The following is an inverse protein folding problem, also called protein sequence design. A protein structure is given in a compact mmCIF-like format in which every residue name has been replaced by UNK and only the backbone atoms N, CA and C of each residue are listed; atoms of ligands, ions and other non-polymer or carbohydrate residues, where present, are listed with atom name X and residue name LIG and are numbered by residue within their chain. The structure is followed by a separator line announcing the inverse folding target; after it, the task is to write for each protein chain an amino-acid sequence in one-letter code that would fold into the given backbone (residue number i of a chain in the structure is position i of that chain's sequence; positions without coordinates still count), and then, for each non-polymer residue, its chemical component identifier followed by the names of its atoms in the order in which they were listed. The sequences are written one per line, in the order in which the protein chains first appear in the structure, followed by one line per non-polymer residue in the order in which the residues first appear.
data_IF_295347483454
#
_entry.id   IF_295347483454
#
_cell.length_a   1.000
_cell.length_b   1.000
_cell.length_c   1.000
_cell.angle_alpha   90.00
_cell.angle_beta   90.00
_cell.angle_gamma   90.00
#
_symmetry.space_group_name_H-M   'P 1'
#
loop_
_entity.id
_entity.type
_entity.pdbx_description
1 polymer ?
#
# COMPACT_ATOMS: atom_id res chain seq x y z
N UNK A 1 27.94 -31.98 -8.28
CA UNK A 1 28.22 -31.94 -7.19
C UNK A 1 29.50 -33.21 -7.03
N UNK A 2 29.81 -33.77 -7.62
CA UNK A 2 31.03 -34.88 -7.77
C UNK A 2 32.11 -34.48 -7.84
N UNK A 3 32.56 -33.15 -8.29
CA UNK A 3 33.97 -32.53 -8.85
C UNK A 3 34.55 -31.63 -8.18
N UNK A 4 33.71 -31.22 -6.73
CA UNK A 4 34.24 -30.52 -5.57
C UNK A 4 34.99 -31.72 -4.66
N UNK A 5 34.90 -32.92 -4.30
CA UNK A 5 35.19 -33.55 -3.79
C UNK A 5 36.72 -34.13 -3.80
N UNK A 6 36.91 -34.02 -5.48
CA UNK A 6 38.41 -34.91 -5.76
C UNK A 6 39.29 -33.86 -5.76
N UNK A 7 38.67 -31.94 -5.73
CA UNK A 7 39.84 -31.18 -5.64
C UNK A 7 40.27 -31.05 -4.30
N UNK A 8 39.77 -31.44 -3.27
CA UNK A 8 40.30 -31.92 -1.55
C UNK A 8 41.42 -32.45 -1.83
N UNK A 9 41.07 -34.07 -2.10
CA UNK A 9 42.23 -35.35 -2.32
C UNK A 9 43.34 -35.07 -2.89
N UNK A 10 43.68 -34.41 -3.61
CA UNK A 10 44.71 -34.20 -4.15
C UNK A 10 45.59 -32.74 -3.95
N UNK A 11 45.29 -31.88 -2.79
CA UNK A 11 46.10 -30.57 -2.09
C UNK A 11 46.55 -29.78 -3.24
N UNK A 12 45.88 -29.14 -4.45
CA UNK A 12 46.27 -28.10 -5.06
C UNK A 12 45.23 -27.19 -4.48
N UNK A 13 45.89 -26.30 -3.93
CA UNK A 13 46.08 -24.80 -3.81
C UNK A 13 46.28 -23.83 -4.56
N UNK A 14 45.23 -23.37 -5.24
CA UNK A 14 46.14 -22.14 -6.05
C UNK A 14 46.85 -21.07 -5.43
N UNK A 15 47.81 -20.96 -5.30
CA UNK A 15 48.92 -19.85 -5.15
C UNK A 15 49.25 -18.83 -6.50
N UNK A 16 48.68 -17.61 -5.93
CA UNK A 16 49.45 -16.09 -6.72
C UNK A 16 48.54 -15.17 -6.36
N UNK A 17 49.82 -13.69 -6.07
CA UNK A 17 51.09 -13.76 -5.86
C UNK A 17 50.92 -12.48 -4.89
N UNK A 18 52.35 -12.57 -3.16
CA UNK A 18 53.47 -11.40 -2.91
C UNK A 18 52.84 -10.07 -2.93
N UNK A 19 52.43 -9.56 -2.08
CA UNK A 19 53.37 -8.33 -1.46
C UNK A 19 53.62 -8.23 0.16
N UNK A 20 54.99 -8.62 0.57
CA UNK A 20 55.95 -8.15 2.01
C UNK A 20 56.55 -6.95 2.11
N UNK A 21 57.21 -6.20 2.95
CA UNK A 21 56.55 -6.46 4.42
C UNK A 21 56.49 -4.80 4.75
N UNK A 22 56.21 -4.69 6.26
CA UNK A 22 56.58 -3.85 7.35
C UNK A 22 55.80 -3.76 8.57
N UNK A 23 56.65 -4.43 9.67
CA UNK A 23 56.81 -4.07 11.05
C UNK A 23 55.80 -5.51 11.71
N UNK A 24 56.22 -6.11 12.94
CA UNK A 24 57.58 -5.98 14.05
C UNK A 24 57.22 -6.22 15.06
N UNK A 25 56.94 -7.49 15.54
CA UNK A 25 57.02 -7.98 16.94
C UNK A 25 56.91 -9.05 16.90
N UNK A 26 58.07 -9.82 18.14
CA UNK A 26 58.16 -11.44 18.33
C UNK A 26 56.86 -12.12 18.97
N UNK A 27 56.55 -13.29 18.87
CA UNK A 27 56.60 -14.46 19.78
C UNK A 27 56.32 -16.24 19.04
N UNK A 28 56.28 -17.12 20.22
CA UNK A 28 57.67 -17.61 20.68
C UNK A 28 57.97 -19.03 19.91
N UNK A 29 59.08 -19.08 20.41
CA UNK A 29 59.66 -20.60 20.29
C UNK A 29 58.73 -21.60 20.46
N UNK A 30 58.56 -22.64 19.51
CA UNK A 30 57.46 -23.70 19.58
C UNK A 30 59.09 -24.81 19.94
N UNK A 31 58.60 -26.04 20.19
CA UNK A 31 59.63 -27.18 21.05
C UNK A 31 60.66 -28.06 20.13
N UNK A 32 62.03 -27.62 20.22
CA UNK A 32 62.86 -28.21 19.74
C UNK A 32 62.55 -29.82 19.23
N UNK A 33 62.23 -29.26 17.92
CA UNK A 33 61.62 -31.19 16.84
C UNK A 33 62.76 -32.05 16.91
N UNK A 34 62.07 -33.27 17.44
CA UNK A 34 62.80 -34.71 17.27
C UNK A 34 63.71 -34.73 16.12
N UNK A 35 63.03 -34.32 15.07
CA UNK A 35 63.81 -34.00 13.97
C UNK A 35 65.58 -33.60 13.74
N UNK A 36 65.46 -32.52 14.85
CA UNK A 36 66.84 -31.42 14.93
C UNK A 36 67.74 -31.82 15.70
N UNK A 37 67.12 -33.11 16.73
CA UNK A 37 68.20 -33.59 17.32
C UNK A 37 68.72 -35.10 16.64
N UNK A 38 68.00 -35.37 15.89
CA UNK A 38 68.51 -36.79 14.85
C UNK A 38 69.75 -35.92 13.63
N UNK A 39 69.06 -34.50 12.62
CA UNK A 39 70.07 -34.45 12.25
C UNK A 39 71.33 -34.02 12.73
N UNK A 40 71.77 -33.54 14.09
CA UNK A 40 72.77 -32.79 14.51
C UNK A 40 73.52 -34.41 14.52
N UNK A 41 73.07 -35.22 15.11
CA UNK A 41 73.76 -36.65 15.03
C UNK A 41 74.26 -37.06 13.88
N UNK A 42 73.68 -37.02 13.08
CA UNK A 42 73.86 -37.25 11.44
C UNK A 42 75.09 -36.54 11.27
N UNK A 43 75.01 -35.45 11.58
CA UNK A 43 76.06 -34.70 11.40
C UNK A 43 77.95 -34.96 11.44
N UNK A 44 77.47 -34.88 13.24
CA UNK A 44 78.69 -35.42 14.32
C UNK A 44 78.92 -36.96 13.35
N UNK A 45 78.40 -37.83 13.31
CA UNK A 45 78.87 -38.92 12.25
C UNK A 45 79.46 -38.49 11.34
N UNK A 46 79.09 -38.07 10.86
CA UNK A 46 79.90 -37.83 9.28
C UNK A 46 81.09 -36.67 9.80
N UNK A 47 81.33 -35.98 9.98
CA UNK A 47 82.54 -35.35 10.74
C UNK A 47 83.33 -36.05 11.37
N UNK A 48 82.86 -37.60 11.96
CA UNK A 48 83.70 -38.17 12.76
C UNK A 48 84.26 -39.26 11.93
N UNK A 49 83.64 -39.72 10.85
CA UNK A 49 83.91 -40.31 9.44
C UNK A 49 85.00 -39.81 8.12
N UNK A 50 85.46 -38.17 8.63
CA UNK A 50 86.31 -37.78 7.76
C UNK A 50 87.26 -37.62 8.20
N UNK A 51 86.96 -37.61 9.82
CA UNK A 51 88.38 -37.68 10.47
C UNK A 51 89.66 -38.65 10.29
N UNK A 52 88.57 -39.38 9.80
CA UNK A 52 89.08 -41.60 10.09
C UNK A 52 89.58 -41.79 8.66
N UNK A 53 89.75 -41.06 7.58
CA UNK A 53 90.20 -41.23 6.48
C UNK A 53 91.39 -41.07 6.44
N UNK A 54 92.68 -41.31 5.40
CA UNK A 54 93.65 -40.99 5.64
C UNK A 54 94.99 -40.26 6.40
N UNK A 55 95.57 -41.97 7.03
CA UNK A 55 96.61 -41.42 7.28
C UNK A 55 97.60 -43.07 6.35
N UNK A 56 98.05 -42.26 5.03
CA UNK A 56 98.78 -43.51 4.47
C UNK A 56 99.87 -44.43 5.41
N UNK A 57 99.14 -45.77 4.62
CA UNK A 57 100.02 -46.98 4.99
C UNK A 57 100.97 -46.93 4.37
N UNK A 58 101.97 -46.44 5.46
CA UNK A 58 103.76 -46.52 5.51
C UNK A 58 104.33 -47.46 6.23
N UNK A 59 104.44 -48.57 6.63
CA UNK A 59 104.94 -49.48 7.82
C UNK A 59 106.09 -49.23 7.90
N UNK A 60 107.12 -48.39 7.73
CA UNK A 60 108.56 -48.45 7.73
C UNK A 60 109.18 -47.25 8.54
N UNK A 61 108.14 -46.14 8.93
CA UNK A 61 108.82 -45.52 9.96
C UNK A 61 108.18 -44.98 11.34
N UNK A 62 109.03 -45.57 12.18
CA UNK A 62 108.64 -45.61 13.59
C UNK A 62 109.46 -43.88 14.32
N UNK A 63 107.95 -43.28 13.87
CA UNK A 63 108.74 -41.86 14.64
C UNK A 63 108.49 -41.90 16.27
N UNK A 64 109.49 -42.00 17.21
CA UNK A 64 109.19 -42.51 19.01
C UNK A 64 109.07 -41.00 19.54
N UNK A 65 108.15 -40.04 19.94
CA UNK A 65 108.44 -38.81 20.71
C UNK A 65 109.35 -39.32 22.05
N UNK A 66 109.98 -37.88 21.69
CA UNK A 66 110.91 -38.31 23.42
C UNK A 66 110.23 -37.51 23.90
N UNK A 67 110.93 -37.65 25.86
CA UNK A 67 110.91 -36.63 26.97
C UNK A 67 109.60 -37.13 27.54
N UNK A 68 109.40 -38.04 28.61
CA UNK A 68 109.65 -38.06 29.53
C UNK A 68 108.85 -36.54 30.78
N UNK A 69 108.10 -37.11 31.74
CA UNK A 69 107.79 -36.45 32.78
C UNK A 69 107.31 -37.34 33.71
N UNK A 70 108.49 -37.79 34.80
CA UNK A 70 108.43 -38.41 35.89
C UNK A 70 107.33 -37.31 37.08
N UNK A 71 106.37 -38.32 37.16
CA UNK A 71 105.19 -37.68 38.15
C UNK A 71 104.94 -39.26 39.19
N UNK A 72 105.51 -39.92 40.20
CA UNK A 72 104.49 -40.46 41.48
C UNK A 72 104.13 -41.64 41.17
N UNK A 73 104.78 -42.87 41.66
CA UNK A 73 104.06 -44.59 42.30
C UNK A 73 103.44 -43.92 43.20
N UNK A 74 101.43 -44.07 42.69
CA UNK A 74 100.76 -44.21 43.92
C UNK A 74 100.54 -45.82 44.20
N UNK A 75 101.17 -45.61 45.76
CA UNK A 75 101.08 -47.00 46.12
C UNK A 75 99.04 -47.24 46.19
N UNK A 76 98.93 -48.25 45.75
CA UNK A 76 97.35 -48.84 45.91
C UNK A 76 96.82 -49.28 47.58
N UNK A 77 96.24 -48.62 48.19
CA UNK A 77 96.06 -48.37 49.26
C UNK A 77 94.46 -49.68 49.13
N UNK A 78 94.17 -50.48 50.04
CA UNK A 78 93.60 -51.78 49.74
C UNK A 78 91.70 -51.02 50.24
N UNK A 79 90.92 -50.74 49.58
CA UNK A 79 89.66 -49.88 49.84
C UNK A 79 88.92 -50.87 50.70
N UNK A 80 89.16 -49.84 52.15
CA UNK A 80 87.91 -50.80 53.49
C UNK A 80 86.57 -50.80 53.23
N UNK A 81 85.73 -51.98 52.73
CA UNK A 81 84.49 -52.10 52.41
C UNK A 81 83.79 -50.72 53.63
N UNK A 82 82.73 -50.33 53.30
CA UNK A 82 81.72 -49.42 54.74
C UNK A 82 81.22 -50.31 55.10
N UNK A 83 80.23 -50.18 55.96
CA UNK A 83 79.61 -50.79 56.96
C UNK A 83 78.25 -51.68 56.25
N UNK A 84 78.18 -52.65 55.68
CA UNK A 84 77.01 -53.07 54.62
C UNK A 84 76.00 -53.17 55.78
N UNK A 85 74.79 -52.64 55.22
CA UNK A 85 73.36 -52.63 56.00
C UNK A 85 72.74 -53.67 55.78
N UNK A 86 72.53 -54.46 56.85
CA UNK A 86 71.81 -55.56 56.98
C UNK A 86 70.08 -55.78 56.97
N UNK A 87 69.75 -56.98 56.00
CA UNK A 87 69.16 -57.21 55.53
C UNK A 87 67.74 -56.58 56.62
N UNK A 88 67.59 -56.42 57.90
CA UNK A 88 66.65 -56.14 58.52
C UNK A 88 66.77 -54.29 58.53
N UNK A 89 67.88 -54.07 58.35
CA UNK A 89 67.83 -52.10 58.26
C UNK A 89 66.90 -51.94 56.89
N UNK A 90 67.49 -52.68 55.96
CA UNK A 90 67.12 -52.45 54.50
C UNK A 90 65.39 -52.49 54.56
N UNK A 91 64.96 -53.79 55.02
CA UNK A 91 63.74 -53.95 55.08
C UNK A 91 62.83 -53.22 56.35
N UNK A 92 63.19 -52.27 57.22
CA UNK A 92 62.56 -51.01 57.86
C UNK A 92 62.58 -49.79 57.18
N UNK A 93 64.08 -50.07 56.45
CA UNK A 93 63.86 -48.56 55.59
C UNK A 93 62.77 -48.34 54.28
N UNK A 94 62.33 -49.43 53.96
CA UNK A 94 61.29 -50.43 52.71
C UNK A 94 60.15 -49.97 53.12
N UNK A 95 59.92 -50.33 54.68
CA UNK A 95 58.53 -50.01 55.35
C UNK A 95 58.26 -48.69 55.99
N UNK A 96 59.32 -47.65 56.24
CA UNK A 96 59.14 -46.39 56.36
C UNK A 96 58.92 -45.58 54.77
N UNK A 97 59.75 -46.05 53.88
CA UNK A 97 59.74 -45.08 52.88
C UNK A 97 58.28 -45.46 52.10
N UNK A 98 57.58 -46.60 51.59
CA UNK A 98 56.06 -46.95 51.92
C UNK A 98 55.32 -46.71 52.68
N UNK A 99 55.37 -46.24 54.52
CA UNK A 99 54.34 -45.37 55.23
C UNK A 99 54.22 -43.79 54.69
N UNK A 100 55.65 -43.82 54.72
CA UNK A 100 55.74 -42.33 53.82
C UNK A 100 54.45 -41.76 52.63
N UNK A 101 55.25 -42.62 51.72
CA UNK A 101 54.58 -42.70 50.42
C UNK A 101 52.79 -43.00 50.49
N UNK A 102 52.59 -44.27 51.55
CA UNK A 102 51.08 -43.76 52.19
C UNK A 102 50.42 -42.49 52.62
N UNK A 103 51.45 -42.05 53.49
CA UNK A 103 51.19 -40.61 54.39
C UNK A 103 50.78 -39.60 52.90
N UNK A 104 51.77 -39.42 52.00
CA UNK A 104 52.14 -38.42 51.22
C UNK A 104 50.52 -38.32 50.61
N UNK A 105 50.36 -39.32 49.77
CA UNK A 105 49.37 -39.70 48.98
C UNK A 105 47.79 -39.73 49.63
N UNK A 106 47.95 -39.62 51.08
CA UNK A 106 46.58 -39.43 51.94
C UNK A 106 46.19 -38.44 52.21
N UNK A 107 47.41 -37.28 52.72
CA UNK A 107 47.51 -35.84 52.59
C UNK A 107 46.80 -35.16 51.23
N UNK A 108 47.33 -35.95 49.95
CA UNK A 108 46.91 -35.62 48.47
C UNK A 108 45.09 -35.74 48.31
N UNK A 109 44.93 -36.60 48.86
CA UNK A 109 43.55 -37.00 48.50
C UNK A 109 43.04 -36.15 49.82
N UNK A 110 43.03 -35.61 50.78
CA UNK A 110 42.40 -35.06 51.62
C UNK A 110 42.54 -33.86 50.86
N UNK A 111 43.59 -33.23 50.65
CA UNK A 111 43.23 -31.72 49.45
C UNK A 111 42.30 -31.77 48.44
N UNK A 112 42.73 -32.81 47.78
CA UNK A 112 41.73 -32.57 46.49
C UNK A 112 39.84 -32.63 47.19
N UNK A 113 39.64 -33.70 48.39
CA UNK A 113 38.32 -33.39 48.85
C UNK A 113 38.28 -32.22 49.63
N UNK A 114 39.04 -31.49 50.11
CA UNK A 114 38.34 -30.50 50.28
C UNK A 114 38.25 -29.04 49.17
N UNK A 115 39.36 -29.04 47.78
CA UNK A 115 38.98 -28.58 46.94
C UNK A 115 37.82 -28.75 46.30
N UNK A 116 37.26 -30.34 46.68
CA UNK A 116 35.83 -30.76 45.67
C UNK A 116 34.86 -30.27 46.48
N UNK A 117 34.68 -29.77 47.78
CA UNK A 117 33.51 -29.82 48.59
C UNK A 117 33.70 -27.91 48.38
N UNK A 118 34.84 -27.21 47.90
CA UNK A 118 34.78 -26.06 47.52
C UNK A 118 33.77 -25.77 46.49
N UNK A 119 34.45 -26.41 45.46
CA UNK A 119 33.90 -26.29 43.99
C UNK A 119 32.26 -27.13 44.51
N UNK A 120 31.78 -27.80 44.94
CA UNK A 120 30.52 -27.81 45.34
C UNK A 120 30.05 -26.90 45.69
N UNK A 121 30.15 -26.06 46.90
CA UNK A 121 29.61 -24.71 47.37
C UNK A 121 29.57 -23.89 46.38
N UNK A 122 30.68 -23.79 45.75
CA UNK A 122 30.39 -22.47 44.72
C UNK A 122 29.54 -23.03 43.54
N UNK A 123 28.88 -24.08 43.52
CA UNK A 123 28.05 -24.88 42.47
C UNK A 123 28.57 -24.79 40.87
N UNK A 124 30.09 -24.98 41.18
CA UNK A 124 30.66 -25.58 39.73
C UNK A 124 30.85 -26.81 39.46
N UNK A 125 29.66 -27.12 38.72
CA UNK A 125 29.32 -28.70 38.40
C UNK A 125 30.49 -29.02 37.01
N UNK A 126 30.76 -28.67 36.70
CA UNK A 126 32.17 -28.77 36.41
C UNK A 126 33.82 -29.56 36.18
N UNK A 127 33.88 -28.62 37.22
CA UNK A 127 35.55 -28.55 37.79
C UNK A 127 34.98 -29.40 39.25
N UNK A 128 33.77 -29.71 39.95
CA UNK A 128 34.10 -30.67 40.95
C UNK A 128 33.47 -32.26 39.97
N UNK A 129 33.01 -32.11 38.94
CA UNK A 129 33.05 -33.41 38.16
C UNK A 129 34.55 -34.22 37.85
N UNK A 130 35.44 -33.04 37.12
CA UNK A 130 37.18 -33.36 36.88
C UNK A 130 37.60 -34.01 38.23
N UNK A 131 37.17 -33.18 39.21
CA UNK A 131 38.54 -33.50 40.40
C UNK A 131 37.46 -34.55 41.27
N UNK A 132 36.42 -34.81 41.04
CA UNK A 132 35.22 -35.93 41.22
C UNK A 132 36.15 -37.62 40.95
N UNK A 133 36.37 -37.62 38.95
CA UNK A 133 37.48 -38.21 38.47
C UNK A 133 38.76 -38.35 39.20
N UNK A 134 39.36 -37.62 39.22
CA UNK A 134 40.94 -37.76 39.82
C UNK A 134 41.25 -38.49 41.38
N UNK A 135 39.82 -38.23 41.95
CA UNK A 135 40.03 -38.46 43.74
C UNK A 135 39.25 -40.24 43.37
N UNK A 136 38.21 -40.31 42.72
CA UNK A 136 37.99 -41.95 42.05
C UNK A 136 39.42 -42.67 41.82
N UNK A 137 40.21 -42.26 41.38
CA UNK A 137 41.63 -42.99 40.89
C UNK A 137 42.29 -43.41 41.83
N UNK A 138 42.52 -42.13 42.63
CA UNK A 138 43.75 -42.21 43.81
C UNK A 138 42.72 -43.28 45.38
N UNK A 139 41.67 -43.15 45.92
CA UNK A 139 40.70 -43.58 46.57
C UNK A 139 40.95 -44.75 46.73
N UNK A 140 40.76 -45.75 45.98
CA UNK A 140 41.08 -47.40 45.57
C UNK A 140 42.56 -47.35 46.54
N UNK A 141 43.41 -46.97 46.51
CA UNK A 141 44.52 -47.18 47.28
C UNK A 141 44.59 -46.79 48.16
N UNK A 142 43.91 -46.09 48.69
CA UNK A 142 43.63 -45.48 49.94
C UNK A 142 43.28 -45.92 51.29
N UNK A 143 43.62 -46.71 52.30
CA UNK A 143 43.04 -47.55 53.02
C UNK A 143 42.14 -46.64 54.38
N UNK A 144 42.72 -45.79 54.64
CA UNK A 144 42.12 -44.76 55.57
C UNK A 144 40.21 -44.95 55.46
N UNK A 145 39.31 -45.28 56.61
CA UNK A 145 37.82 -44.87 56.45
C UNK A 145 37.49 -43.75 56.81
N UNK A 146 37.74 -42.94 57.23
CA UNK A 146 37.29 -41.29 57.36
C UNK A 146 37.60 -40.78 56.39
N UNK A 147 38.32 -40.79 55.05
CA UNK A 147 38.61 -40.42 53.57
C UNK A 147 37.71 -41.20 52.86
N UNK A 148 37.48 -42.37 52.88
CA UNK A 148 36.40 -42.93 52.06
C UNK A 148 34.53 -42.52 52.41
N UNK A 149 34.85 -42.28 53.67
CA UNK A 149 33.55 -41.56 53.89
C UNK A 149 33.16 -40.57 53.60
N UNK A 150 34.40 -39.44 53.60
CA UNK A 150 34.11 -37.93 52.81
C UNK A 150 33.63 -38.34 51.76
N UNK A 151 34.20 -39.03 50.99
CA UNK A 151 34.18 -39.27 49.86
C UNK A 151 32.77 -39.58 49.02
N UNK A 152 32.31 -40.83 49.87
CA UNK A 152 30.78 -41.14 49.67
C UNK A 152 29.75 -40.02 49.79
N UNK A 153 30.16 -39.17 50.67
CA UNK A 153 29.14 -37.96 51.79
C UNK A 153 29.07 -37.28 50.47
N UNK A 154 30.58 -36.67 49.98
CA UNK A 154 30.81 -35.45 48.84
C UNK A 154 29.96 -35.71 47.28
N UNK A 155 29.99 -37.39 46.85
CA UNK A 155 29.46 -37.84 45.69
C UNK A 155 28.42 -37.43 46.16
N UNK A 156 27.09 -38.44 46.68
CA UNK A 156 26.19 -37.73 47.23
C UNK A 156 25.44 -35.94 47.38
N UNK A 157 26.13 -35.07 47.72
CA UNK A 157 26.21 -33.82 47.44
C UNK A 157 26.11 -33.24 46.03
N UNK A 158 26.81 -34.05 45.01
CA UNK A 158 27.77 -33.46 44.30
C UNK A 158 26.48 -34.06 43.28
N UNK A 159 25.47 -35.30 43.60
CA UNK A 159 24.57 -36.12 42.45
C UNK A 159 23.30 -34.81 42.55
N UNK A 160 23.17 -34.77 44.32
CA UNK A 160 22.27 -33.77 44.70
C UNK A 160 22.22 -32.29 44.18
N UNK A 161 23.50 -31.91 43.75
CA UNK A 161 23.63 -30.65 43.06
C UNK A 161 23.25 -30.65 41.62
N UNK A 162 23.91 -31.37 41.25
CA UNK A 162 23.51 -31.94 39.47
C UNK A 162 22.14 -31.95 39.29
N UNK A 163 20.85 -32.88 40.24
CA UNK A 163 19.93 -32.89 39.93
C UNK A 163 18.61 -31.73 40.10
N UNK A 164 19.90 -30.40 41.44
CA UNK A 164 18.90 -29.32 41.38
C UNK A 164 18.98 -28.26 40.54
N UNK A 165 20.55 -28.86 39.31
CA UNK A 165 20.61 -27.21 38.41
C UNK A 165 20.01 -28.13 37.16
N UNK A 166 20.01 -29.36 37.02
CA UNK A 166 18.99 -29.76 35.68
C UNK A 166 17.57 -29.15 35.87
N UNK A 167 17.31 -29.68 37.31
CA UNK A 167 15.54 -29.25 37.78
C UNK A 167 15.19 -27.75 37.23
N UNK A 168 16.13 -26.80 37.97
CA UNK A 168 15.97 -25.41 37.37
C UNK A 168 16.17 -25.11 36.45
N UNK A 169 17.02 -25.41 35.37
CA UNK A 169 17.31 -25.23 33.96
C UNK A 169 15.71 -25.67 33.40
N UNK A 170 14.95 -26.98 33.38
CA UNK A 170 13.99 -27.55 32.97
C UNK A 170 12.78 -26.35 33.38
N UNK A 171 13.07 -25.69 34.53
CA UNK A 171 12.12 -25.11 34.72
C UNK A 171 11.93 -23.58 34.50
N UNK A 172 13.07 -23.27 33.99
CA UNK A 172 13.28 -22.01 33.21
C UNK A 172 13.17 -22.10 31.72
N UNK A 173 13.15 -23.19 31.19
CA UNK A 173 13.30 -23.47 30.12
C UNK A 173 11.68 -23.58 29.63
N UNK A 174 10.70 -24.64 30.60
CA UNK A 174 9.04 -24.06 30.61
C UNK A 174 8.75 -22.86 31.07
N UNK A 175 9.20 -22.41 31.59
CA UNK A 175 8.63 -20.76 31.54
C UNK A 175 8.86 -19.95 30.62
N UNK A 176 9.92 -19.92 29.72
CA UNK A 176 10.42 -19.13 28.74
C UNK A 176 9.73 -19.66 27.73
N UNK A 177 9.24 -21.17 27.62
CA UNK A 177 8.65 -21.82 26.51
C UNK A 177 6.75 -21.05 26.65
N UNK A 178 6.64 -21.41 27.64
CA UNK A 178 5.02 -20.47 28.29
C UNK A 178 5.01 -19.11 28.15
N UNK A 179 5.80 -17.79 28.26
CA UNK A 179 6.02 -17.27 27.69
C UNK A 179 5.94 -16.60 26.16
N UNK A 180 6.37 -17.45 25.37
CA UNK A 180 6.99 -17.05 24.20
C UNK A 180 5.11 -17.84 23.29
N UNK A 181 4.82 -18.79 24.29
CA UNK A 181 3.22 -19.13 23.14
C UNK A 181 2.16 -18.28 24.05
N UNK A 182 2.18 -17.52 24.74
CA UNK A 182 1.87 -16.87 25.28
C UNK A 182 1.40 -15.06 24.95
N UNK A 183 3.06 -14.68 24.27
CA UNK A 183 3.02 -13.75 23.69
C UNK A 183 2.47 -14.01 22.12
N UNK A 184 2.99 -15.20 21.36
CA UNK A 184 2.15 -15.13 20.04
C UNK A 184 0.67 -15.43 20.12
N UNK A 185 0.32 -16.22 21.17
CA UNK A 185 -1.37 -16.05 21.43
C UNK A 185 -1.87 -14.80 21.28
N UNK A 186 -1.28 -13.89 22.36
CA UNK A 186 -1.38 -12.45 22.50
C UNK A 186 -1.51 -12.12 21.16
N UNK A 187 -0.23 -12.13 20.03
CA UNK A 187 -0.05 -11.27 18.63
C UNK A 187 -1.44 -12.35 17.64
N UNK A 188 -1.66 -13.00 17.57
CA UNK A 188 -2.53 -13.90 17.42
C UNK A 188 -4.01 -13.09 17.52
N UNK A 189 -4.15 -13.25 18.78
CA UNK A 189 -5.42 -12.37 18.69
C UNK A 189 -5.52 -10.87 18.47
N UNK A 190 -4.91 -9.78 18.98
CA UNK A 190 -4.25 -8.72 17.95
C UNK A 190 -4.99 -8.84 16.59
N UNK A 191 -3.90 -9.33 15.89
CA UNK A 191 -3.96 -9.80 14.43
C UNK A 191 -5.17 -9.67 13.82
N UNK A 192 -5.99 -10.65 14.07
CA UNK A 192 -7.24 -11.75 14.52
C UNK A 192 -8.22 -9.92 14.60
N UNK A 193 -8.46 -9.64 15.79
CA UNK A 193 -9.00 -8.01 15.79
C UNK A 193 -9.21 -7.41 14.88
N UNK A 194 -7.85 -6.89 14.43
CA UNK A 194 -7.46 -5.43 13.48
C UNK A 194 -8.11 -6.11 11.98
N UNK A 195 -7.94 -7.60 11.86
CA UNK A 195 -8.40 -8.02 10.81
C UNK A 195 -10.28 -8.22 10.92
N UNK A 196 -10.68 -8.47 11.40
CA UNK A 196 -12.38 -8.23 11.70
C UNK A 196 -12.83 -6.93 11.86
N UNK A 197 -12.33 -6.03 12.26
CA UNK A 197 -12.06 -4.77 12.60
C UNK A 197 -12.10 -3.69 11.32
N UNK A 198 -11.08 -4.34 10.22
CA UNK A 198 -10.57 -3.49 8.49
C UNK A 198 -12.04 -4.43 7.98
N UNK A 199 -12.81 -5.19 8.52
CA UNK A 199 -13.37 -5.77 7.91
C UNK A 199 -14.79 -5.50 7.61
N UNK A 200 -15.14 -4.96 8.93
CA UNK A 200 -16.59 -4.38 9.52
C UNK A 200 -16.25 -2.94 8.86
N UNK A 201 -14.77 -2.42 8.68
CA UNK A 201 -14.78 -0.83 8.17
C UNK A 201 -15.03 -1.23 6.58
N UNK A 202 -14.30 -1.75 6.33
CA UNK A 202 -14.69 -2.48 4.63
C UNK A 202 -15.65 -2.65 4.32
N UNK A 203 -16.47 -3.35 4.88
CA UNK A 203 -17.99 -3.70 4.61
C UNK A 203 -19.22 -2.54 4.51
N UNK A 204 -18.88 -1.38 6.14
CA UNK A 204 -19.62 -0.34 6.40
C UNK A 204 -19.54 0.95 4.95
N UNK A 205 -18.14 1.02 4.40
CA UNK A 205 -17.57 1.90 3.45
C UNK A 205 -18.41 1.64 2.30
N UNK A 206 -18.37 0.30 2.05
CA UNK A 206 -19.10 -0.49 0.55
C UNK A 206 -20.85 -0.24 0.89
N UNK A 207 -21.47 -0.35 2.07
CA UNK A 207 -22.63 -0.21 2.25
C UNK A 207 -23.19 0.85 2.04
N UNK A 208 -22.18 2.10 2.42
CA UNK A 208 -22.29 3.77 2.26
C UNK A 208 -22.44 3.99 0.78
N UNK A 209 -21.26 3.21 0.05
CA UNK A 209 -21.01 3.81 -1.28
C UNK A 209 -21.85 3.13 -2.11
N UNK A 210 -22.68 1.62 -2.01
CA UNK A 210 -23.93 1.31 -2.26
C UNK A 210 -25.24 2.21 -2.42
N UNK A 211 -25.78 2.57 -0.72
CA UNK A 211 -26.39 3.94 -0.78
C UNK A 211 -26.44 4.98 -1.62
N UNK A 212 -25.38 5.76 -1.11
CA UNK A 212 -25.26 6.75 -2.12
C UNK A 212 -25.44 6.08 -3.66
N UNK A 213 -24.70 5.35 -4.46
CA UNK A 213 -25.32 4.66 -5.88
C UNK A 213 -26.44 4.42 -5.99
N UNK A 214 -27.37 3.84 -4.98
CA UNK A 214 -28.75 3.82 -4.97
C UNK A 214 -29.45 4.95 -5.09
N UNK A 215 -29.21 5.88 -4.50
CA UNK A 215 -29.96 7.15 -3.91
C UNK A 215 -29.86 8.21 -5.50
N UNK A 216 -28.73 8.11 -6.11
CA UNK A 216 -28.60 8.69 -7.10
C UNK A 216 -28.89 8.18 -8.62
N UNK A 217 -29.00 6.40 -8.18
CA UNK A 217 -30.23 6.26 -9.14
C UNK A 217 -31.06 6.05 -9.19
N UNK A 218 -32.13 6.51 -7.89
CA UNK A 218 -33.42 6.75 -8.04
C UNK A 218 -33.86 8.54 -8.31
N UNK A 219 -32.71 8.83 -7.81
CA UNK A 219 -33.13 10.60 -8.01
C UNK A 219 -32.83 10.65 -10.13
N UNK A 220 -31.64 10.12 -10.71
CA UNK A 220 -31.48 10.10 -11.84
C UNK A 220 -32.98 9.04 -13.00
N UNK A 221 -33.75 8.15 -12.14
CA UNK A 221 -34.55 7.47 -12.85
C UNK A 221 -35.91 8.80 -12.13
N UNK A 222 -35.90 9.36 -11.17
CA UNK A 222 -37.32 10.35 -11.00
C UNK A 222 -36.97 11.28 -12.43
N UNK A 223 -35.75 12.43 -12.36
CA UNK A 223 -35.56 12.75 -13.26
C UNK A 223 -35.67 12.42 -15.00
N UNK A 224 -35.27 11.59 -15.37
CA UNK A 224 -35.57 10.90 -16.46
C UNK A 224 -37.05 11.10 -16.82
N UNK A 225 -37.76 10.40 -15.89
CA UNK A 225 -39.45 10.21 -15.72
C UNK A 225 -39.98 11.76 -15.80
N UNK A 226 -39.17 11.94 -15.27
CA UNK A 226 -40.16 13.28 -15.41
C UNK A 226 -39.94 14.16 -16.28
N UNK A 227 -38.79 14.11 -17.17
CA UNK A 227 -38.84 14.75 -18.55
C UNK A 227 -39.42 14.08 -19.82
N UNK A 228 -39.70 12.18 -19.27
CA UNK A 228 -40.52 11.54 -20.62
C UNK A 228 -42.12 12.22 -20.38
N UNK A 229 -42.43 12.72 -19.02
CA UNK A 229 -43.54 13.01 -18.81
C UNK A 229 -43.60 14.60 -19.52
N UNK A 230 -42.66 15.14 -19.17
CA UNK A 230 -42.80 17.07 -19.97
C UNK A 230 -42.46 16.78 -21.50
N UNK A 231 -41.89 15.68 -21.99
CA UNK A 231 -42.15 15.52 -23.26
C UNK A 231 -43.52 15.15 -23.63
N UNK A 232 -44.01 14.18 -23.03
CA UNK A 232 -45.56 13.40 -23.77
C UNK A 232 -46.08 14.44 -23.51
N UNK A 233 -46.30 15.98 -22.15
CA UNK A 233 -46.69 16.94 -22.30
C UNK A 233 -46.87 17.86 -23.91
N UNK A 234 -45.36 18.10 -23.47
CA UNK A 234 -45.17 18.66 -24.99
C UNK A 234 -45.83 18.34 -26.16
N UNK A 235 -46.22 16.70 -26.60
CA UNK A 235 -46.64 16.31 -27.82
C UNK A 235 -47.68 16.30 -27.71
N UNK A 236 -48.47 16.24 -26.49
CA UNK A 236 -49.97 16.28 -26.53
C UNK A 236 -50.56 17.65 -26.45
N UNK A 237 -49.74 18.63 -26.03
CA UNK A 237 -50.09 20.12 -26.04
C UNK A 237 -49.77 20.35 -28.16
N UNK A 238 -48.81 20.00 -28.62
CA UNK A 238 -48.62 19.97 -30.04
C UNK A 238 -49.40 19.14 -30.94
N UNK A 239 -50.10 18.20 -30.72
CA UNK A 239 -50.98 17.22 -31.25
C UNK A 239 -52.81 17.32 -31.19
N UNK A 240 -53.40 17.98 -29.97
CA UNK A 240 -54.52 17.69 -29.93
C UNK A 240 -55.29 19.09 -30.07
N UNK A 241 -56.28 18.66 -31.15
CA UNK A 241 -57.12 19.58 -32.00
C UNK A 241 -58.26 19.91 -30.99
N UNK A 242 -58.46 21.33 -31.25
CA UNK A 242 -60.08 21.39 -30.46
C UNK A 242 -61.22 20.21 -30.98
N UNK A 243 -62.04 20.51 -30.39
CA UNK A 243 -63.19 19.39 -30.91
C UNK A 243 -64.02 19.99 -32.22
N UNK A 244 -64.19 20.82 -32.18
CA UNK A 244 -64.34 21.78 -33.06
C UNK A 244 -63.76 22.47 -34.26
N UNK A 245 -62.52 21.86 -34.29
CA UNK A 245 -61.17 22.37 -35.32
C UNK A 245 -61.80 22.65 -36.36
N UNK A 246 -62.70 22.03 -37.27
CA UNK A 246 -62.70 22.15 -38.67
C UNK A 246 -63.64 23.47 -39.04
N UNK A 247 -63.98 24.12 -38.24
CA UNK A 247 -64.77 25.35 -37.85
C UNK A 247 -63.91 26.47 -38.19
N UNK A 248 -62.98 25.84 -36.85
CA UNK A 248 -61.93 27.03 -36.93
C UNK A 248 -61.41 27.61 -38.90
N UNK A 249 -60.42 25.94 -38.69
CA UNK A 249 -59.83 25.70 -40.06
C UNK A 249 -60.97 26.59 -41.24
N UNK A 250 -62.10 26.35 -41.48
CA UNK A 250 -62.89 26.87 -42.03
C UNK A 250 -62.92 28.61 -42.14
N UNK A 251 -63.07 28.78 -40.90
CA UNK A 251 -62.66 30.75 -40.66
C UNK A 251 -61.49 31.21 -41.27
N UNK A 252 -60.65 30.26 -40.57
CA UNK A 252 -59.17 30.77 -41.24
C UNK A 252 -59.11 30.59 -43.40
N UNK A 253 -59.75 29.66 -43.57
CA UNK A 253 -59.38 28.99 -44.95
C UNK A 253 -60.09 30.43 -46.03
N UNK A 254 -61.24 30.16 -45.33
CA UNK A 254 -62.28 31.78 -45.63
C UNK A 254 -61.77 32.66 -46.00
N UNK A 255 -60.77 33.17 -44.96
CA UNK A 255 -60.11 34.98 -44.85
C UNK A 255 -58.62 34.23 -45.21
N UNK A 256 -58.52 33.14 -45.95
CA UNK A 256 -56.84 33.00 -46.92
C UNK A 256 -56.12 32.95 -45.48
N UNK A 257 -56.09 32.52 -44.40
CA UNK A 257 -55.04 32.79 -43.62
C UNK A 257 -54.19 31.37 -43.39
N UNK A 258 -52.90 31.69 -44.41
CA UNK A 258 -51.90 30.51 -44.49
C UNK A 258 -50.95 30.05 -42.95
N UNK A 259 -50.44 31.06 -42.89
CA UNK A 259 -49.15 31.30 -42.05
C UNK A 259 -49.91 33.00 -40.62
N UNK A 260 -48.71 32.32 -39.73
CA UNK A 260 -48.93 33.21 -38.57
C UNK A 260 -47.39 33.57 -38.53
N UNK A 261 -47.28 34.56 -38.06
CA UNK A 261 -45.63 34.93 -37.48
C UNK A 261 -45.34 35.16 -36.49
N UNK A 262 -44.06 35.40 -36.15
CA UNK A 262 -43.37 35.24 -34.73
C UNK A 262 -42.24 36.10 -35.19
N UNK A 263 -41.86 37.43 -34.56
CA UNK A 263 -40.67 38.32 -35.17
C UNK A 263 -40.03 37.99 -33.98
N UNK A 264 -38.48 37.36 -34.06
CA UNK A 264 -37.66 37.24 -32.83
C UNK A 264 -35.80 37.91 -33.38
N UNK A 265 -35.41 37.86 -32.48
CA UNK A 265 -33.81 38.71 -32.72
C UNK A 265 -32.82 37.59 -33.27
N UNK A 266 -32.33 37.60 -34.34
CA UNK A 266 -31.22 36.53 -35.02
C UNK A 266 -30.65 35.49 -34.36
N UNK A 267 -30.30 36.53 -32.93
CA UNK A 267 -29.65 35.58 -31.48
C UNK A 267 -30.20 34.79 -30.83
N UNK A 268 -31.39 34.68 -31.01
CA UNK A 268 -32.52 33.51 -30.50
C UNK A 268 -32.46 32.59 -31.22
N UNK A 269 -32.11 32.53 -33.01
CA UNK A 269 -32.83 31.26 -33.67
C UNK A 269 -31.77 29.92 -33.32
N UNK A 270 -30.50 30.00 -32.66
CA UNK A 270 -29.52 28.91 -32.20
C UNK A 270 -30.23 28.30 -31.11
N UNK A 271 -30.69 29.16 -30.35
CA UNK A 271 -31.77 28.08 -28.80
C UNK A 271 -32.96 27.48 -29.44
N UNK A 272 -33.66 28.11 -30.22
CA UNK A 272 -34.99 27.96 -30.82
C UNK A 272 -34.49 26.58 -31.58
N UNK A 273 -33.30 26.49 -32.29
CA UNK A 273 -33.39 25.16 -33.31
C UNK A 273 -32.71 24.02 -32.05
N UNK A 274 -31.84 24.49 -31.10
CA UNK A 274 -31.25 23.47 -29.86
C UNK A 274 -32.26 23.01 -29.13
N UNK A 275 -33.41 23.54 -29.12
CA UNK A 275 -34.51 23.03 -28.14
C UNK A 275 -35.85 22.67 -28.97
N UNK A 276 -35.63 22.89 -30.64
CA UNK A 276 -36.81 22.06 -31.10
C UNK A 276 -37.49 22.75 -31.43
N UNK A 277 -37.86 23.94 -31.40
CA UNK A 277 -38.92 25.09 -31.24
C UNK A 277 -38.60 26.60 -30.33
N UNK A 278 -40.15 26.63 -30.75
CA UNK A 278 -40.15 28.21 -29.70
C UNK A 278 -41.28 27.70 -28.72
N UNK A 279 -40.84 28.41 -27.23
CA UNK A 279 -41.22 28.15 -26.31
C UNK A 279 -41.71 29.45 -25.92
N UNK A 280 -42.58 29.57 -24.24
CA UNK A 280 -43.39 30.29 -23.93
C UNK A 280 -41.70 30.72 -23.06
N UNK A 281 -42.22 32.04 -22.42
CA UNK A 281 -40.69 32.69 -22.02
C UNK A 281 -41.31 32.47 -20.49
N UNK A 282 -42.39 31.85 -20.01
CA UNK A 282 -42.81 30.93 -18.73
C UNK A 282 -41.92 30.14 -18.69
N UNK A 283 -41.85 29.35 -19.83
CA UNK A 283 -41.39 28.27 -19.54
C UNK A 283 -39.76 28.09 -19.67
N UNK A 284 -39.17 28.72 -20.68
CA UNK A 284 -37.93 28.82 -20.36
C UNK A 284 -37.49 29.64 -19.65
N UNK A 285 -38.34 30.36 -18.52
CA UNK A 285 -37.31 30.39 -17.08
C UNK A 285 -37.51 29.83 -16.35
N UNK A 286 -38.82 28.99 -16.74
CA UNK A 286 -38.91 27.79 -15.62
C UNK A 286 -37.39 26.14 -15.39
N UNK A 287 -37.42 26.31 -16.85
CA UNK A 287 -36.60 25.05 -17.39
C UNK A 287 -35.05 25.76 -17.30
N UNK A 288 -34.35 26.90 -16.87
CA UNK A 288 -32.89 27.34 -17.18
C UNK A 288 -33.06 27.68 -18.76
N UNK A 289 -33.98 27.47 -19.68
CA UNK A 289 -33.21 28.29 -20.71
C UNK A 289 -33.46 29.65 -21.27
N UNK A 290 -32.38 29.80 -21.78
CA UNK A 290 -31.39 30.95 -21.54
C UNK A 290 -31.96 32.03 -23.05
N UNK A 291 -33.01 33.15 -23.37
CA UNK A 291 -33.07 33.55 -24.09
C UNK A 291 -32.16 34.85 -24.35
N UNK A 292 -31.15 35.02 -25.77
CA UNK A 292 -30.11 35.60 -25.63
C UNK A 292 -30.53 37.06 -25.83
N UNK A 293 -31.55 37.29 -26.57
CA UNK A 293 -32.50 38.35 -26.48
C UNK A 293 -34.39 38.33 -26.36
N UNK A 294 -34.58 38.32 -24.99
CA UNK A 294 -36.27 38.29 -24.28
C UNK A 294 -36.47 39.86 -25.32
N UNK A 295 -37.88 39.45 -26.41
CA UNK A 295 -38.81 40.54 -26.22
C UNK A 295 -39.71 40.52 -25.16
N UNK A 296 -40.06 41.86 -25.10
CA UNK A 296 -41.11 42.38 -24.14
C UNK A 296 -40.14 42.65 -22.93
N UNK A 297 -40.96 43.68 -22.15
CA UNK A 297 -40.24 44.19 -21.02
C UNK A 297 -40.88 43.69 -19.49
N UNK A 298 -39.97 44.14 -18.14
CA UNK A 298 -40.98 44.13 -17.15
C UNK A 298 -42.39 44.09 -17.08
N UNK A 299 -43.23 45.16 -17.12
CA UNK A 299 -44.18 45.46 -17.22
C UNK A 299 -45.26 44.47 -18.54
N UNK A 300 -44.76 44.23 -19.60
CA UNK A 300 -45.67 43.33 -20.46
C UNK A 300 -45.40 41.77 -19.61
N UNK A 301 -44.19 41.86 -19.08
CA UNK A 301 -44.20 40.76 -18.19
C UNK A 301 -45.64 40.23 -17.09
N UNK A 302 -45.48 41.27 -16.64
CA UNK A 302 -46.57 41.72 -15.42
C UNK A 302 -47.90 41.53 -15.59
N UNK A 303 -48.18 42.26 -17.10
CA UNK A 303 -49.55 42.42 -17.55
C UNK A 303 -49.66 40.43 -17.99
N UNK A 304 -48.51 39.72 -18.80
CA UNK A 304 -49.17 38.33 -19.46
C UNK A 304 -49.25 37.77 -18.51
N UNK A 305 -48.77 37.73 -16.74
CA UNK A 305 -49.16 37.39 -15.76
C UNK A 305 -50.48 37.81 -15.04
N UNK A 306 -50.37 39.20 -15.39
CA UNK A 306 -52.27 39.45 -14.82
C UNK A 306 -53.45 38.58 -15.95
N UNK A 307 -53.22 38.27 -16.83
CA UNK A 307 -54.04 37.86 -17.94
C UNK A 307 -54.15 36.33 -17.78
N UNK A 308 -53.14 35.49 -17.48
CA UNK A 308 -52.84 34.60 -17.50
C UNK A 308 -51.85 33.90 -18.74
N UNK A 309 -51.33 34.61 -19.08
CA UNK A 309 -51.13 34.69 -20.78
C UNK A 309 -49.29 34.32 -20.45
N UNK A 310 -48.56 33.91 -19.48
CA UNK A 310 -47.35 34.20 -19.60
C UNK A 310 -46.59 32.86 -20.32
N UNK A 311 -47.33 31.90 -20.01
CA UNK A 311 -47.16 30.36 -20.77
C UNK A 311 -47.97 29.58 -21.84
N UNK A 312 -47.58 30.87 -22.92
CA UNK A 312 -48.00 31.12 -24.19
C UNK A 312 -47.17 32.00 -25.45
N UNK A 313 -47.04 31.41 -26.33
CA UNK A 313 -46.40 31.72 -27.53
C UNK A 313 -46.98 32.31 -28.16
N UNK A 314 -46.59 33.85 -28.12
CA UNK A 314 -47.28 35.11 -29.36
C UNK A 314 -47.16 35.09 -30.80
N UNK A 315 -47.96 34.78 -31.34
CA UNK A 315 -47.68 34.44 -32.85
C UNK A 315 -49.00 35.92 -33.36
N UNK A 316 -48.27 36.67 -34.72
CA UNK A 316 -49.17 37.76 -35.00
C UNK A 316 -50.01 37.25 -36.16
N UNK A 317 -50.89 37.74 -36.54
CA UNK A 317 -51.88 37.72 -38.11
C UNK A 317 -51.05 38.03 -39.13
N UNK A 318 -50.16 39.88 -38.95
CA UNK A 318 -49.24 39.92 -39.68
C UNK A 318 -48.04 40.04 -39.69
N UNK A 319 -47.15 40.10 -41.04
CA UNK A 319 -45.75 39.73 -40.94
C UNK A 319 -45.12 41.47 -40.83
N UNK A 320 -45.68 42.34 -40.59
CA UNK A 320 -45.06 43.35 -40.44
C UNK A 320 -45.33 44.48 -39.04
N UNK A 321 -45.52 43.60 -38.07
CA UNK A 321 -45.81 43.96 -36.29
C UNK A 321 -45.36 45.18 -36.41
N UNK A 322 -46.29 46.32 -36.02
CA UNK A 322 -45.84 47.72 -35.77
C UNK A 322 -44.44 47.28 -33.97
N UNK A 323 -44.81 46.34 -33.55
CA UNK A 323 -43.44 46.18 -32.14
C UNK A 323 -42.17 45.70 -33.02
N UNK A 324 -42.42 45.16 -34.20
CA UNK A 324 -41.08 44.27 -34.90
C UNK A 324 -40.13 45.75 -35.45
N UNK A 325 -41.15 46.45 -35.92
CA UNK A 325 -40.57 47.81 -36.30
C UNK A 325 -39.84 49.09 -35.57
N UNK A 326 -39.97 48.68 -34.11
CA UNK A 326 -39.85 50.02 -33.26
C UNK A 326 -38.61 48.74 -32.72
N UNK A 327 -38.13 47.61 -32.46
CA UNK A 327 -37.36 46.95 -31.81
C UNK A 327 -36.20 46.88 -32.98
N UNK A 328 -36.29 46.90 -34.13
CA UNK A 328 -35.79 46.92 -35.36
C UNK A 328 -34.72 48.48 -35.30
N UNK A 329 -35.67 49.77 -35.08
CA UNK A 329 -35.43 51.28 -34.74
C UNK A 329 -34.53 51.17 -33.28
N UNK A 330 -34.18 50.10 -32.43
CA UNK A 330 -33.17 50.38 -31.11
C UNK A 330 -31.84 49.23 -31.41
N UNK A 331 -32.08 48.84 -32.67
CA UNK A 331 -30.87 47.91 -33.52
C UNK A 331 -30.73 46.70 -33.27
N UNK A 332 -32.32 46.24 -32.88
CA UNK A 332 -32.14 44.74 -32.91
C UNK A 332 -32.75 44.11 -34.46
N UNK A 333 -31.35 43.32 -34.66
CA UNK A 333 -31.71 41.98 -35.99
C UNK A 333 -32.87 41.33 -36.10
N UNK A 334 -33.99 41.99 -36.41
CA UNK A 334 -35.15 40.95 -36.22
C UNK A 334 -35.26 40.21 -37.82
N UNK A 335 -35.46 38.53 -37.18
CA UNK A 335 -36.25 38.04 -38.26
C UNK A 335 -37.50 37.44 -38.07
N UNK A 336 -38.27 37.33 -38.88
CA UNK A 336 -39.61 36.90 -39.14
C UNK A 336 -39.82 35.27 -39.63
N UNK A 337 -40.55 34.49 -38.57
CA UNK A 337 -40.27 33.10 -38.57
C UNK A 337 -42.03 32.86 -38.83
N UNK A 338 -42.13 32.03 -39.80
CA UNK A 338 -43.32 31.57 -40.55
C UNK A 338 -43.73 30.34 -40.18
N UNK A 339 -44.67 30.54 -39.37
CA UNK A 339 -45.59 29.14 -38.79
C UNK A 339 -47.01 29.05 -39.54
N UNK A 340 -46.72 27.64 -39.50
CA UNK A 340 -47.96 26.75 -40.28
C UNK A 340 -49.23 27.41 -39.46
N UNK A 341 -50.62 27.83 -40.25
CA UNK A 341 -52.08 28.11 -39.42
C UNK A 341 -52.47 26.66 -38.54
N UNK A 342 -52.07 25.57 -38.66
CA UNK A 342 -52.15 24.14 -38.38
C UNK A 342 -52.36 24.68 -36.87
N UNK A 343 -51.10 25.31 -35.94
CA UNK A 343 -51.22 25.39 -34.40
C UNK A 343 -52.43 26.58 -34.42
N UNK A 344 -52.71 26.89 -34.78
CA UNK A 344 -54.41 28.03 -34.48
C UNK A 344 -55.02 26.84 -34.02
N UNK A 345 -55.42 25.62 -34.70
CA UNK A 345 -56.53 24.58 -34.73
C UNK A 345 -56.14 23.62 -32.92
N UNK A 346 -55.40 23.88 -32.52
CA UNK A 346 -54.47 23.22 -31.31
C UNK A 346 -55.51 23.67 -30.14
N UNK A 347 -55.61 22.70 -29.56
CA UNK A 347 -57.13 22.99 -27.94
C UNK A 347 -56.79 23.92 -27.44
N UNK A 348 -55.06 23.96 -27.10
CA UNK A 348 -55.07 25.33 -25.86
C UNK A 348 -54.56 26.30 -26.68
N UNK A 349 -55.31 26.43 -27.93
CA UNK A 349 -54.45 27.96 -28.53
C UNK A 349 -55.98 28.74 -28.31
N UNK A 350 -55.44 30.18 -28.32
CA UNK A 350 -56.00 31.09 -27.59
C UNK A 350 -56.39 32.63 -28.81
N UNK A 351 -57.44 33.17 -29.13
CA UNK A 351 -57.08 34.18 -29.84
C UNK A 351 -57.59 35.30 -29.02
N UNK A 352 -56.85 36.92 -29.62
CA UNK A 352 -56.81 37.92 -28.83
C UNK A 352 -56.94 38.66 -30.21
N UNK A 353 -57.80 39.96 -30.14
CA UNK A 353 -58.62 40.76 -31.00
C UNK A 353 -57.91 42.04 -31.72
N UNK A 354 -57.24 41.81 -30.50
CA UNK A 354 -56.02 43.55 -30.99
C UNK A 354 -54.43 42.68 -30.12
N UNK A 355 -53.53 43.46 -29.84
CA UNK A 355 -52.50 43.33 -29.02
C UNK A 355 -52.71 42.65 -27.95
N UNK A 356 -52.53 41.59 -26.97
CA UNK A 356 -52.94 41.29 -25.63
C UNK A 356 -52.22 41.91 -24.47
N UNK A 357 -51.40 42.75 -24.62
CA UNK A 357 -50.61 43.91 -24.00
C UNK A 357 -51.79 45.04 -23.88
N UNK A 358 -52.84 44.81 -24.87
CA UNK A 358 -53.61 46.67 -24.70
C UNK A 358 -54.54 45.96 -23.51
N UNK A 359 -54.93 47.04 -22.74
CA UNK A 359 -55.82 46.96 -21.97
C UNK A 359 -57.31 46.81 -22.33
N UNK A 360 -57.52 47.33 -23.44
CA UNK A 360 -58.72 46.92 -24.18
C UNK A 360 -59.07 45.33 -25.14
N UNK A 361 -58.28 44.61 -25.29
CA UNK A 361 -58.24 43.17 -25.15
C UNK A 361 -58.98 42.11 -24.79
N UNK A 362 -59.68 41.10 -25.94
CA UNK A 362 -60.56 40.21 -25.47
C UNK A 362 -60.11 39.14 -25.90
N UNK A 363 -59.58 38.50 -25.47
CA UNK A 363 -59.00 36.91 -25.91
C UNK A 363 -60.15 35.61 -25.49
N UNK A 364 -59.59 34.93 -26.04
CA UNK A 364 -60.42 33.48 -25.70
C UNK A 364 -59.75 32.38 -26.52
N UNK A 365 -60.79 31.04 -26.51
CA UNK A 365 -60.10 30.21 -26.92
C UNK A 365 -61.17 29.35 -27.97
N UNK A 366 -62.26 29.91 -27.89
CA UNK A 366 -63.54 29.88 -28.67
C UNK A 366 -64.00 30.12 -30.20
N UNK A 367 -64.73 29.83 -30.70
CA UNK A 367 -64.94 30.03 -32.31
C UNK A 367 -64.82 31.43 -32.44
N UNK A 368 -66.12 31.94 -31.26
CA UNK A 368 -66.49 33.61 -31.61
C UNK A 368 -65.03 34.58 -31.22
N UNK A 369 -64.11 33.94 -30.23
CA UNK A 369 -62.91 34.93 -30.26
C UNK A 369 -62.26 35.26 -31.28
N UNK A 370 -61.97 33.83 -32.48
CA UNK A 370 -61.45 33.94 -33.82
C UNK A 370 -61.83 34.63 -34.36
N UNK A 371 -63.26 34.62 -34.65
CA UNK A 371 -64.50 35.44 -35.54
C UNK A 371 -64.40 37.12 -35.18
N UNK A 372 -64.08 37.46 -33.87
CA UNK A 372 -63.84 38.90 -33.78
C UNK A 372 -62.56 39.53 -34.24
N UNK A 373 -61.33 38.14 -34.15
CA UNK A 373 -60.25 39.07 -35.49
C UNK A 373 -60.79 39.77 -36.19
N UNK A 374 -60.33 41.12 -36.45
CA UNK A 374 -60.31 41.64 -37.82
C UNK A 374 -59.64 41.57 -38.70
N UNK A 375 -59.49 40.25 -39.85
CA UNK A 375 -59.38 39.56 -40.88
C UNK A 375 -58.52 40.62 -42.21
N UNK A 376 -59.61 41.86 -42.31
CA UNK A 376 -59.03 42.71 -43.19
C UNK A 376 -58.33 43.46 -42.80
N UNK A 377 -58.07 43.89 -41.79
CA UNK A 377 -57.07 44.97 -40.89
C UNK A 377 -55.83 44.01 -40.72
N UNK A 378 -55.78 42.93 -40.62
CA UNK A 378 -54.21 41.79 -40.18
C UNK A 378 -53.71 41.85 -41.45
N UNK A 379 -54.33 42.31 -42.58
CA UNK A 379 -54.09 41.76 -43.96
C UNK A 379 -53.50 43.09 -44.66
N UNK A 380 -53.55 44.48 -43.78
CA UNK A 380 -52.93 45.49 -44.75
C UNK A 380 -51.63 45.09 -44.20
N UNK A 381 -50.94 46.41 -44.74
CA UNK A 381 -49.36 46.39 -44.63
C UNK A 381 -49.27 48.14 -44.44
N UNK A 382 -48.15 47.95 -43.01
CA UNK A 382 -47.93 49.75 -42.76
C UNK A 382 -48.96 50.11 -42.30
N UNK A 383 -49.68 49.60 -41.53
CA UNK A 383 -51.14 50.77 -40.69
C UNK A 383 -50.42 51.97 -39.99
N UNK A 384 -50.60 52.61 -39.98
CA UNK A 384 -49.87 53.90 -38.90
C UNK A 384 -51.18 54.33 -37.73
N UNK A 385 -50.44 54.87 -37.06
CA UNK A 385 -50.97 54.72 -35.50
C UNK A 385 -52.42 55.22 -35.27
N UNK A 386 -52.45 56.24 -36.21
CA UNK A 386 -53.80 57.03 -36.53
C UNK A 386 -54.98 56.84 -37.24
N UNK A 387 -54.48 55.21 -37.40
CA UNK A 387 -55.69 54.52 -38.43
C UNK A 387 -56.67 53.33 -37.71
N UNK A 388 -58.08 53.67 -37.76
CA UNK A 388 -58.67 52.73 -36.92
C UNK A 388 -58.69 51.36 -36.85
N UNK A 389 -57.87 50.68 -37.87
CA UNK A 389 -57.63 49.77 -38.22
C UNK A 389 -55.64 49.02 -36.90
N UNK A 390 -55.30 50.26 -36.58
CA UNK A 390 -54.20 50.10 -36.11
C UNK A 390 -54.14 48.91 -35.00
N UNK A 391 -54.80 49.00 -34.34
CA UNK A 391 -54.92 47.76 -32.95
C UNK A 391 -55.49 46.51 -33.42
N UNK A 392 -56.56 46.56 -34.53
CA UNK A 392 -57.16 45.09 -34.85
C UNK A 392 -55.87 44.36 -35.85
N UNK A 393 -55.25 45.61 -36.25
CA UNK A 393 -54.35 44.94 -37.48
C UNK A 393 -52.85 44.24 -36.39
N UNK A 394 -52.87 44.37 -35.06
CA UNK A 394 -52.14 43.75 -33.99
C UNK A 394 -52.59 42.47 -33.56
N UNK A 395 -53.82 42.06 -33.96
CA UNK A 395 -54.20 40.49 -33.36
C UNK A 395 -53.15 39.51 -33.42
N UNK A 396 -53.67 39.02 -32.43
CA UNK A 396 -52.95 38.09 -31.38
C UNK A 396 -52.93 36.27 -31.56
N UNK A 397 -52.42 35.19 -31.88
CA UNK A 397 -52.65 34.25 -31.68
C UNK A 397 -51.68 33.50 -30.73
N UNK A 398 -51.97 32.89 -29.25
CA UNK A 398 -51.72 32.71 -28.36
C UNK A 398 -51.15 31.03 -28.27
N UNK A 399 -50.61 30.37 -29.07
CA UNK A 399 -50.39 29.26 -28.98
C UNK A 399 -49.92 28.21 -27.40
N UNK A 400 -50.32 27.57 -26.81
CA UNK A 400 -50.13 27.22 -25.11
C UNK A 400 -48.45 26.36 -25.06
N UNK A 401 -47.67 27.10 -24.55
CA UNK A 401 -46.74 26.67 -24.12
C UNK A 401 -44.99 26.19 -25.01
N UNK A 402 -45.57 25.90 -26.18
CA UNK A 402 -44.66 25.34 -27.24
C UNK A 402 -45.26 25.32 -28.68
N UNK A 403 -44.37 25.71 -29.72
CA UNK A 403 -44.35 25.59 -31.06
C UNK A 403 -43.74 25.17 -31.74
N UNK A 404 -43.97 23.45 -32.08
CA UNK A 404 -42.86 22.77 -32.65
C UNK A 404 -42.31 22.96 -33.92
N UNK A 405 -40.51 23.30 -33.90
CA UNK A 405 -40.17 23.01 -35.30
C UNK A 405 -41.03 23.50 -36.94
N UNK A 406 -41.38 21.43 -36.38
CA UNK A 406 -42.34 21.02 -37.57
C UNK A 406 -43.27 21.81 -38.06
N UNK A 407 -43.67 22.81 -37.32
CA UNK A 407 -44.65 23.89 -38.03
C UNK A 407 -43.97 25.23 -38.52
N UNK A 408 -42.49 25.32 -38.30
CA UNK A 408 -41.91 26.88 -38.81
C UNK A 408 -41.02 26.01 -39.49
N UNK A 409 -41.78 26.79 -40.62
CA UNK A 409 -41.41 26.80 -42.32
C UNK A 409 -39.99 27.29 -42.81
N UNK A 410 -39.86 28.42 -41.92
CA UNK A 410 -38.37 29.07 -42.62
C UNK A 410 -37.34 28.44 -41.46
N UNK A 411 -37.67 28.01 -40.76
CA UNK A 411 -36.32 28.45 -39.84
C UNK A 411 -35.08 28.15 -39.82
N UNK A 412 -35.25 26.82 -40.43
CA UNK A 412 -33.35 26.38 -41.28
C UNK A 412 -33.05 27.33 -42.41
N UNK A 413 -33.94 29.00 -43.03
CA UNK A 413 -33.11 29.17 -43.60
C UNK A 413 -32.31 30.94 -43.20
N UNK A 414 -32.30 30.80 -41.73
CA UNK A 414 -31.29 31.82 -40.76
C UNK A 414 -30.49 30.66 -39.96
#
# INVERSE_FOLDING_TARGET
MIFKWLKKLFGLYDSSPTEIPANGELKPSAPKSLYDELDKRKEHVKQNRDKLKQSPIDWYSLNTPSQKDELQTRVFSPRKFENIPSLQTLKDDRLRKEAHELKVQEEKVKLLLDKLETFIAQQKLQDANQIMDVITHEIVRTKEPSIRRKYTFLQKSLAELERKLEHERLVRLAEEQKRKEEEERKKREREEKERIENEKRIAEERRRRQQEADRLAEEARKKEQAELAERKQLEVLSTERKENWFAFKQVLDNNGIQYLYHFTDRRNIPSIKLHGGLFSWHYCKKNNITIPCQGGDYDSQELDKKYGLEDYVRLSFCNDHPMAYRLQQSGSDIVILKIEVDVALLKGTLFSDINAADKLHTHGGELDDLKRVNFNATKRNYVRKDDDDFKPHQAEVMVKTFVSKKHIVNLDNF
#
